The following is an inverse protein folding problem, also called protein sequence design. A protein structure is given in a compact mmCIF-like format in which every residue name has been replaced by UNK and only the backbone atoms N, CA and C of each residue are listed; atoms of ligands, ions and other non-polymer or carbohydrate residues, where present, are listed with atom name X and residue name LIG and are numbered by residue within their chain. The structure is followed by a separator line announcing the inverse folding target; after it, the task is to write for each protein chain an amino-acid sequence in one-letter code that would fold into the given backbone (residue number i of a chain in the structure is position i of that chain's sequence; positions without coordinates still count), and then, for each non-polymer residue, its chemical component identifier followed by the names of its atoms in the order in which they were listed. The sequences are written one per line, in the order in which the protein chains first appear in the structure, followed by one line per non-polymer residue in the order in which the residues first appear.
data_IF_842089913186
#
_entry.id   IF_842089913186
#
_cell.length_a   1.000
_cell.length_b   1.000
_cell.length_c   1.000
_cell.angle_alpha   90.00
_cell.angle_beta   90.00
_cell.angle_gamma   90.00
#
_symmetry.space_group_name_H-M   'P 1'
#
loop_
_entity.id
_entity.type
_entity.pdbx_description
1 polymer ?
#
# COMPACT_ATOMS: atom_id res chain seq x y z
N UNK A 1 32.93 -20.43 10.21
CA UNK A 1 33.38 -18.94 10.87
C UNK A 1 31.82 -19.37 12.12
N UNK A 2 31.86 -19.87 13.65
CA UNK A 2 30.83 -19.41 14.37
C UNK A 2 30.47 -18.20 14.43
N UNK A 3 29.22 -18.16 14.01
CA UNK A 3 28.66 -16.81 14.07
C UNK A 3 28.47 -16.54 15.81
N UNK A 4 28.95 -15.67 15.87
CA UNK A 4 29.24 -15.10 17.58
C UNK A 4 27.74 -14.78 18.00
N UNK A 5 27.49 -14.85 18.91
CA UNK A 5 26.15 -15.19 19.37
C UNK A 5 25.38 -13.67 19.94
N UNK A 6 26.30 -12.73 19.62
CA UNK A 6 25.90 -11.33 19.62
C UNK A 6 25.28 -10.26 18.82
N UNK A 7 25.54 -10.92 17.71
CA UNK A 7 24.85 -10.73 16.14
C UNK A 7 23.19 -10.98 15.71
N UNK A 8 22.54 -10.36 15.41
CA UNK A 8 21.44 -10.51 14.49
C UNK A 8 21.70 -11.14 13.41
N UNK A 9 20.79 -11.90 13.30
CA UNK A 9 20.94 -13.00 12.11
C UNK A 9 19.51 -13.46 11.35
N UNK A 10 18.71 -12.83 11.65
CA UNK A 10 17.06 -12.98 11.45
C UNK A 10 16.87 -11.16 11.18
N UNK A 11 15.60 -11.66 9.94
CA UNK A 11 14.66 -10.40 9.43
C UNK A 11 13.55 -10.90 9.25
N UNK A 12 12.91 -10.45 9.51
CA UNK A 12 11.20 -10.52 8.77
C UNK A 12 10.95 -9.16 7.71
N UNK A 13 10.30 -9.38 6.64
CA UNK A 13 10.16 -9.17 5.51
C UNK A 13 8.67 -8.35 5.93
N UNK A 14 7.88 -7.15 6.38
CA UNK A 14 6.60 -7.10 6.29
C UNK A 14 6.46 -6.11 5.12
N UNK A 15 4.98 -6.41 4.48
CA UNK A 15 4.35 -5.83 3.10
C UNK A 15 3.19 -5.17 3.89
N UNK A 16 3.23 -4.27 3.66
CA UNK A 16 1.79 -3.30 4.31
C UNK A 16 1.47 -3.19 2.19
N UNK A 17 -0.08 -3.65 2.40
CA UNK A 17 -0.43 -3.85 0.65
C UNK A 17 -1.61 -2.32 0.50
N UNK A 18 -1.39 -1.40 -0.03
CA UNK A 18 -2.56 -0.93 -0.05
C UNK A 18 -3.05 -0.23 -1.66
N UNK A 19 -4.30 -0.15 -1.80
CA UNK A 19 -5.18 0.27 -3.29
C UNK A 19 -6.10 1.17 -2.45
N UNK A 20 -6.32 1.62 -3.86
CA UNK A 20 -7.97 2.51 -3.70
C UNK A 20 -9.04 2.04 -3.97
N UNK A 21 -10.05 1.94 -2.97
CA UNK A 21 -11.30 1.60 -3.15
C UNK A 21 -12.42 2.50 -2.68
N UNK A 22 -13.35 3.05 -4.31
CA UNK A 22 -14.18 4.16 -4.12
C UNK A 22 -13.78 5.13 -3.78
N UNK A 23 -12.37 5.85 -4.11
CA UNK A 23 -11.48 7.01 -3.56
C UNK A 23 -10.75 6.84 -2.31
N UNK A 24 -10.94 6.09 -1.68
CA UNK A 24 -10.26 5.82 -0.14
C UNK A 24 -9.63 4.91 0.22
N UNK A 25 -8.03 5.39 0.09
CA UNK A 25 -6.87 4.54 0.42
C UNK A 25 -7.21 3.08 1.54
N UNK A 26 -7.32 2.03 1.33
CA UNK A 26 -7.54 0.97 2.34
C UNK A 26 -6.32 0.25 2.02
N UNK A 27 -6.00 -0.46 3.30
CA UNK A 27 -5.25 -1.86 3.31
C UNK A 27 -5.55 -2.97 3.43
N UNK A 28 -4.75 -3.79 2.82
CA UNK A 28 -5.54 -5.50 2.63
C UNK A 28 -4.71 -5.90 3.99
N UNK A 29 -5.09 -6.48 4.78
CA UNK A 29 -5.11 -7.80 5.91
C UNK A 29 -5.24 -8.93 5.87
N UNK A 30 -4.71 -9.90 6.81
CA UNK A 30 -5.19 -10.95 6.68
C UNK A 30 -5.39 -11.47 8.35
N UNK A 31 -6.26 -12.63 8.22
CA UNK A 31 -6.28 -13.05 10.06
C UNK A 31 -5.75 -14.43 10.19
N UNK A 32 -4.63 -14.06 11.21
CA UNK A 32 -4.20 -15.31 11.53
C UNK A 32 -5.20 -16.43 12.08
N UNK A 33 -4.69 -17.77 11.20
CA UNK A 33 -5.72 -18.87 11.49
C UNK A 33 -5.38 -19.98 12.65
N UNK A 34 -3.85 -19.55 13.01
CA UNK A 34 -3.60 -20.29 14.40
C UNK A 34 -2.99 -19.51 15.17
N UNK A 35 -2.53 -20.03 16.30
CA UNK A 35 -2.74 -19.79 17.81
C UNK A 35 -1.05 -19.64 17.76
N UNK A 36 -0.27 -18.99 18.52
CA UNK A 36 -1.09 -17.71 18.88
C UNK A 36 -2.31 -16.48 18.41
N UNK A 37 -2.56 -15.97 19.04
CA UNK A 37 -3.68 -14.57 18.11
C UNK A 37 -4.21 -15.23 17.31
N UNK A 38 -4.92 -16.56 17.25
CA UNK A 38 -6.08 -16.83 15.93
C UNK A 38 -7.06 -16.24 16.32
N UNK A 39 -7.60 -15.16 14.89
CA UNK A 39 -8.66 -14.55 14.72
C UNK A 39 -8.22 -12.63 14.43
N UNK A 40 -6.73 -12.62 15.34
CA UNK A 40 -6.29 -11.23 15.20
C UNK A 40 -5.99 -11.20 13.40
N UNK A 41 -6.01 -9.73 13.23
CA UNK A 41 -5.15 -9.51 11.95
C UNK A 41 -4.36 -9.33 12.06
N UNK A 42 -3.17 -9.53 11.00
CA UNK A 42 -1.98 -9.30 10.43
C UNK A 42 -1.52 -8.75 8.70
N UNK A 43 -0.02 -8.44 9.12
CA UNK A 43 0.42 -7.92 7.73
C UNK A 43 0.70 -9.45 7.21
N UNK A 44 0.61 -9.36 5.96
CA UNK A 44 1.36 -10.44 5.34
C UNK A 44 3.00 -9.81 5.43
N UNK A 45 4.10 -11.29 6.58
CA UNK A 45 5.36 -11.03 6.30
C UNK A 45 6.25 -12.79 6.74
N UNK A 46 7.33 -12.79 5.82
CA UNK A 46 7.99 -14.01 6.23
C UNK A 46 9.49 -13.55 6.54
N UNK A 47 10.39 -14.32 6.74
CA UNK A 47 11.24 -14.20 7.56
C UNK A 47 12.11 -14.36 6.03
N UNK A 48 13.34 -13.58 6.10
CA UNK A 48 14.57 -13.34 5.05
C UNK A 48 15.22 -14.54 4.90
N UNK A 49 15.36 -15.14 3.86
CA UNK A 49 16.16 -16.59 3.37
C UNK A 49 17.83 -16.19 3.35
N UNK A 50 18.52 -16.68 3.28
CA UNK A 50 20.24 -16.35 3.46
C UNK A 50 20.45 -16.11 1.05
N UNK A 51 19.24 -16.97 0.42
CA UNK A 51 19.33 -16.83 -0.61
C UNK A 51 18.59 -16.24 -1.44
N UNK A 52 18.31 -14.75 -0.61
CA UNK A 52 16.87 -13.87 -1.33
C UNK A 52 17.07 -12.56 -1.20
N UNK A 53 17.24 -11.65 -1.78
CA UNK A 53 17.02 -10.14 -1.36
C UNK A 53 15.70 -9.56 -0.78
N UNK A 54 15.55 -8.63 -0.11
CA UNK A 54 14.19 -8.29 0.60
C UNK A 54 13.08 -8.35 -0.18
N UNK A 55 13.25 -7.59 -1.58
CA UNK A 55 12.48 -7.16 -2.65
C UNK A 55 11.74 -9.18 -3.24
N UNK A 56 12.63 -10.02 -3.44
CA UNK A 56 12.27 -11.09 -3.80
C UNK A 56 11.08 -11.38 -2.89
N UNK A 57 11.54 -11.80 -1.42
CA UNK A 57 11.10 -12.21 -0.26
C UNK A 57 9.75 -11.33 -0.14
N UNK A 58 9.88 -10.43 -0.29
CA UNK A 58 8.51 -9.28 -0.61
C UNK A 58 7.70 -10.31 -1.84
N UNK A 59 7.95 -9.93 -2.77
CA UNK A 59 7.21 -10.44 -3.70
C UNK A 59 6.72 -11.88 -3.75
N UNK A 60 7.25 -13.22 -3.22
CA UNK A 60 6.91 -14.50 -2.96
C UNK A 60 6.07 -14.29 -1.57
N UNK A 61 6.25 -13.57 -0.67
CA UNK A 61 5.32 -13.43 0.31
C UNK A 61 3.80 -12.73 -0.40
N UNK A 62 3.87 -11.84 -1.12
CA UNK A 62 2.56 -11.28 -1.81
C UNK A 62 2.02 -12.43 -2.47
N UNK A 63 2.60 -13.17 -3.45
CA UNK A 63 2.23 -13.92 -4.30
C UNK A 63 1.34 -15.06 -3.86
N UNK A 64 2.23 -15.46 -1.92
CA UNK A 64 1.56 -16.68 -1.36
C UNK A 64 0.40 -16.16 -0.82
N UNK A 65 0.14 -14.61 -0.86
CA UNK A 65 -1.09 -14.28 0.00
C UNK A 65 -2.21 -14.28 -1.09
N UNK A 66 -1.51 -13.43 -2.28
CA UNK A 66 -2.86 -12.63 -2.92
C UNK A 66 -2.15 -13.43 -4.55
N UNK A 67 -1.59 -14.13 -5.00
CA UNK A 67 -1.30 -14.50 -6.40
C UNK A 67 -0.83 -13.55 -7.02
N UNK A 68 -0.17 -12.26 -6.88
CA UNK A 68 -0.06 -11.10 -7.66
C UNK A 68 1.90 -11.12 -7.56
N UNK A 69 2.45 -10.98 -8.71
CA UNK A 69 3.71 -10.48 -9.25
C UNK A 69 4.39 -9.20 -9.01
N UNK A 70 3.61 -8.51 -10.07
CA UNK A 70 3.84 -7.47 -10.59
C UNK A 70 3.54 -5.94 -9.57
N UNK A 71 4.05 -5.71 -8.79
CA UNK A 71 3.69 -4.85 -8.18
C UNK A 71 4.74 -3.94 -7.48
N UNK A 72 4.01 -2.48 -7.04
CA UNK A 72 5.27 -1.39 -7.09
C UNK A 72 5.06 -1.32 -5.62
N UNK A 73 6.86 -1.30 -4.72
CA UNK A 73 7.10 -1.37 -3.65
C UNK A 73 8.00 -0.53 -3.19
N UNK A 74 8.19 0.25 -1.93
CA UNK A 74 8.60 0.35 -1.45
C UNK A 74 9.19 1.15 -0.38
N UNK A 75 10.58 1.13 0.41
CA UNK A 75 11.25 0.81 1.77
C UNK A 75 10.22 1.98 2.29
N UNK A 76 9.66 1.16 3.61
CA UNK A 76 9.47 2.72 4.55
C UNK A 76 10.55 2.52 5.68
N UNK A 77 10.77 1.47 6.84
CA UNK A 77 11.00 1.81 7.79
C UNK A 77 11.45 0.07 8.23
N UNK A 78 12.47 0.11 9.29
CA UNK A 78 12.75 -0.82 9.94
C UNK A 78 12.76 -0.69 11.30
N UNK A 79 12.04 -1.61 11.85
CA UNK A 79 11.67 -1.88 13.59
C UNK A 79 12.70 -2.67 14.28
N UNK A 80 13.10 -2.04 15.48
CA UNK A 80 14.61 -2.56 15.58
C UNK A 80 14.72 -2.91 17.34
N UNK A 81 13.41 -3.04 18.17
CA UNK A 81 13.14 -2.88 19.52
C UNK A 81 13.30 -4.31 19.47
N UNK A 82 14.10 -4.65 20.97
CA UNK A 82 15.00 -5.99 21.21
C UNK A 82 13.69 -6.79 21.63
N UNK A 83 12.50 -6.52 22.48
CA UNK A 83 11.29 -7.56 22.88
C UNK A 83 10.48 -6.99 21.88
N UNK A 84 10.32 -6.97 20.30
CA UNK A 84 9.04 -7.00 19.55
C UNK A 84 8.53 -7.94 19.51
N UNK A 85 9.26 -9.08 19.14
CA UNK A 85 8.66 -10.45 19.58
C UNK A 85 9.00 -11.47 20.48
N UNK A 86 8.15 -12.08 21.41
CA UNK A 86 8.86 -12.96 22.65
C UNK A 86 9.14 -13.53 22.29
N UNK A 87 10.57 -13.54 22.82
CA UNK A 87 11.84 -14.93 23.10
C UNK A 87 12.93 -14.72 21.47
N UNK A 88 12.04 -14.03 20.74
CA UNK A 88 12.94 -13.97 19.68
C UNK A 88 13.93 -12.43 19.11
N UNK A 89 14.87 -12.41 19.16
CA UNK A 89 15.56 -11.19 18.28
C UNK A 89 15.87 -10.99 17.15
N UNK A 90 14.37 -9.97 16.40
CA UNK A 90 14.40 -10.49 14.98
C UNK A 90 14.08 -8.47 14.65
N UNK A 91 14.80 -8.12 13.51
CA UNK A 91 14.38 -6.95 12.85
C UNK A 91 13.35 -7.09 12.04
N UNK A 92 12.14 -6.05 11.71
CA UNK A 92 11.54 -6.21 11.08
C UNK A 92 11.61 -5.39 9.84
N UNK A 93 12.10 -5.73 8.31
CA UNK A 93 12.15 -4.51 7.24
C UNK A 93 10.70 -4.28 7.04
N UNK A 94 9.88 -3.23 6.93
CA UNK A 94 8.51 -3.04 6.18
C UNK A 94 8.58 -1.85 5.06
N UNK A 95 7.72 -2.72 3.96
CA UNK A 95 7.75 -2.05 2.78
C UNK A 95 5.79 -1.80 2.59
N UNK A 96 5.80 -0.71 1.71
CA UNK A 96 5.06 -0.26 1.44
C UNK A 96 4.87 -0.89 -0.23
N UNK A 97 3.44 -0.93 -0.47
CA UNK A 97 3.29 -2.32 -1.55
C UNK A 97 2.10 -1.64 -2.20
N UNK A 98 2.34 -1.33 -3.33
CA UNK A 98 0.85 -0.38 -4.23
C UNK A 98 0.49 -1.61 -5.02
N UNK A 99 -0.96 -2.02 -5.48
CA UNK A 99 -1.90 -2.60 -6.29
C UNK A 99 -2.78 -1.75 -6.87
N UNK A 100 -3.40 -2.06 -8.20
CA UNK A 100 -4.86 -1.81 -8.50
C UNK A 100 -5.53 -2.52 -7.87
N UNK A 101 -6.64 -2.38 -7.10
CA UNK A 101 -7.98 -3.21 -7.29
C UNK A 101 -8.27 -3.76 -7.95
N UNK A 102 -8.85 -3.46 -9.62
CA UNK A 102 -9.60 -4.04 -10.02
C UNK A 102 -8.92 -5.26 -10.50
N UNK A 103 -7.64 -5.09 -10.64
CA UNK A 103 -6.70 -6.37 -11.17
C UNK A 103 -6.13 -6.91 -9.84
N UNK A 104 -7.05 -6.81 -8.63
CA UNK A 104 -6.99 -7.70 -7.58
C UNK A 104 -7.36 -8.92 -7.92
N UNK A 105 -6.15 -10.26 -8.44
CA UNK A 105 -6.93 -11.45 -8.17
C UNK A 105 -6.82 -12.44 -6.57
N UNK A 106 -7.81 -12.57 -5.95
CA UNK A 106 -7.88 -13.04 -4.76
C UNK A 106 -7.12 -14.23 -4.96
N UNK A 107 -6.41 -15.14 -4.44
CA UNK A 107 -6.45 -16.64 -4.68
C UNK A 107 -7.49 -17.47 -3.62
N UNK A 108 -8.39 -17.47 -4.56
CA UNK A 108 -9.57 -18.69 -3.98
C UNK A 108 -9.38 -19.76 -3.21
N UNK A 109 -7.95 -20.21 -3.60
CA UNK A 109 -7.61 -21.63 -3.04
C UNK A 109 -6.64 -21.48 -1.57
N UNK A 110 -6.52 -19.62 -1.13
CA UNK A 110 -5.78 -19.14 0.19
C UNK A 110 -6.72 -19.74 1.32
N UNK A 111 -6.81 -20.56 2.39
CA UNK A 111 -7.38 -20.67 3.52
C UNK A 111 -7.05 -19.54 4.60
N UNK A 112 -6.99 -18.46 3.92
CA UNK A 112 -6.72 -16.93 5.03
C UNK A 112 -7.64 -16.03 4.74
N UNK A 113 -8.06 -15.95 5.35
CA UNK A 113 -9.32 -14.73 5.44
C UNK A 113 -8.48 -13.59 5.59
N UNK A 114 -9.38 -12.42 4.41
CA UNK A 114 -8.03 -11.01 3.96
C UNK A 114 -9.68 -10.26 3.89
N UNK A 115 -9.18 -9.10 4.47
CA UNK A 115 -9.85 -7.51 4.32
C UNK A 115 -9.76 -6.43 4.00
N UNK A 116 -10.00 -5.48 3.29
CA UNK A 116 -9.93 -4.58 3.06
C UNK A 116 -10.07 -3.49 3.63
N UNK A 117 -9.59 -2.70 4.78
CA UNK A 117 -9.43 -1.68 5.95
C UNK A 117 -9.13 -0.47 5.26
N UNK A 118 -10.08 0.74 5.58
CA UNK A 118 -9.89 2.34 5.70
C UNK A 118 -8.43 2.09 6.63
N UNK A 119 -7.76 3.25 5.81
CA UNK A 119 -6.34 3.56 6.75
C UNK A 119 -6.52 4.46 8.08
N UNK A 120 -7.63 4.99 7.90
CA UNK A 120 -8.50 5.63 9.32
C UNK A 120 -9.08 4.81 10.72
N UNK A 121 -9.14 3.47 10.00
CA UNK A 121 -10.11 2.47 10.53
C UNK A 121 -9.80 1.03 10.83
N UNK A 122 -8.18 0.75 11.11
CA UNK A 122 -7.53 -0.25 11.23
C UNK A 122 -7.81 -1.16 12.79
N UNK A 123 -8.16 -2.41 12.74
CA UNK A 123 -8.40 -3.51 13.97
C UNK A 123 -7.28 -3.43 14.18
N UNK A 124 -7.49 -4.21 16.01
CA UNK A 124 -6.21 -4.60 16.48
C UNK A 124 -5.73 -5.86 15.90
N UNK A 125 -4.29 -5.69 15.66
CA UNK A 125 -3.38 -6.57 15.03
C UNK A 125 -2.39 -7.42 15.93
N UNK A 126 -1.63 -8.27 15.45
CA UNK A 126 -1.07 -9.28 16.14
C UNK A 126 0.33 -8.53 16.49
N UNK A 127 1.38 -8.71 17.87
CA UNK A 127 2.37 -8.55 18.09
C UNK A 127 2.44 -6.47 17.57
N UNK A 128 3.52 -6.01 17.08
CA UNK A 128 3.76 -4.47 16.64
C UNK A 128 3.22 -4.03 15.33
N UNK A 129 2.48 -5.75 14.27
CA UNK A 129 2.05 -4.87 12.84
C UNK A 129 1.28 -3.71 13.29
N UNK A 130 0.42 -3.32 13.91
CA UNK A 130 -0.27 -1.92 14.57
C UNK A 130 0.65 -0.57 14.08
N UNK A 131 1.75 -1.13 14.98
CA UNK A 131 3.03 0.04 14.89
C UNK A 131 3.77 0.49 13.32
N UNK A 132 4.02 -0.82 12.97
CA UNK A 132 4.81 -1.34 11.11
C UNK A 132 3.70 -0.38 10.58
N UNK A 133 2.39 -1.03 10.12
CA UNK A 133 0.98 -0.20 9.83
C UNK A 133 0.92 0.81 9.62
N UNK A 134 1.07 1.65 10.92
CA UNK A 134 1.28 3.18 11.18
C UNK A 134 1.79 4.02 10.81
N UNK A 135 3.35 3.47 10.80
CA UNK A 135 4.52 4.29 10.11
C UNK A 135 4.25 4.14 8.49
N UNK A 136 4.08 2.91 8.31
CA UNK A 136 3.92 2.90 6.78
C UNK A 136 3.05 3.77 6.39
N UNK A 137 1.52 4.45 7.05
CA UNK A 137 0.39 5.15 6.30
C UNK A 137 0.91 6.62 6.55
N UNK A 138 1.91 7.01 7.57
CA UNK A 138 2.52 8.14 7.46
C UNK A 138 3.26 8.68 6.29
N UNK A 139 4.53 7.62 6.29
CA UNK A 139 5.01 7.31 5.12
C UNK A 139 4.31 7.68 3.82
N UNK A 140 3.18 6.81 3.60
CA UNK A 140 2.44 6.94 2.34
C UNK A 140 1.35 8.51 2.29
N UNK A 141 1.60 8.82 3.41
CA UNK A 141 0.68 10.18 3.51
C UNK A 141 1.93 11.14 2.92
N UNK A 142 2.81 11.06 3.29
CA UNK A 142 3.89 12.07 2.82
C UNK A 142 4.48 11.80 1.65
N UNK A 143 4.75 10.36 1.09
CA UNK A 143 4.75 10.12 -0.22
C UNK A 143 3.99 10.28 -1.58
N UNK A 144 2.45 9.49 -1.58
CA UNK A 144 1.74 9.44 -2.08
C UNK A 144 1.26 10.80 -3.27
N UNK A 145 1.03 11.46 -1.94
CA UNK A 145 0.67 12.97 -2.90
C UNK A 145 1.63 13.58 -3.43
N UNK A 146 2.63 13.27 -3.77
CA UNK A 146 3.89 14.19 -4.64
C UNK A 146 4.16 13.23 -5.70
N UNK A 147 3.82 11.97 -5.26
CA UNK A 147 4.46 10.64 -6.01
C UNK A 147 4.06 10.28 -7.09
N UNK A 148 3.63 11.34 -8.13
CA UNK A 148 2.85 10.77 -9.37
C UNK A 148 2.94 9.50 -9.71
N UNK A 149 3.39 8.70 -9.88
CA UNK A 149 4.07 7.09 -10.61
C UNK A 149 3.23 6.53 -9.61
N UNK A 150 3.24 6.56 -8.47
CA UNK A 150 2.82 5.95 -7.00
C UNK A 150 0.74 6.06 -6.89
N UNK A 151 0.72 7.37 -7.58
CA UNK A 151 -0.55 7.59 -8.04
C UNK A 151 -1.29 6.48 -9.53
N UNK A 152 -0.39 6.67 -10.41
CA UNK A 152 -0.61 6.16 -11.90
C UNK A 152 -0.72 4.76 -11.35
N UNK A 153 -0.17 3.94 -10.32
CA UNK A 153 -0.30 2.61 -10.20
C UNK A 153 -1.71 2.37 -9.57
N UNK A 154 -2.37 3.12 -8.37
CA UNK A 154 -3.50 3.01 -7.86
C UNK A 154 -4.74 3.55 -8.63
N UNK A 155 -4.51 3.93 -10.36
CA UNK A 155 -5.22 4.73 -10.97
C UNK A 155 -4.47 4.02 -12.95
N UNK A 156 -4.62 3.01 -12.55
CA UNK A 156 -4.43 2.52 -13.97
C UNK A 156 -5.04 2.92 -15.49
N UNK A 157 -6.63 3.02 -14.80
CA UNK A 157 -7.36 3.28 -15.96
C UNK A 157 -8.33 4.73 -15.49
N UNK A 158 -8.77 5.46 -16.64
CA UNK A 158 -9.36 6.48 -16.56
C UNK A 158 -10.54 6.92 -15.04
N UNK A 159 -9.70 8.18 -14.70
CA UNK A 159 -10.19 8.98 -13.27
C UNK A 159 -11.08 9.48 -13.77
N UNK A 160 -11.92 10.50 -12.94
CA UNK A 160 -12.24 11.26 -12.89
C UNK A 160 -11.86 12.65 -11.48
N UNK A 161 -11.62 13.79 -11.66
CA UNK A 161 -10.51 14.66 -11.00
C UNK A 161 -11.68 14.63 -9.77
N UNK A 162 -13.01 14.76 -9.53
CA UNK A 162 -13.42 14.00 -8.25
C UNK A 162 -13.08 13.20 -7.55
N UNK A 163 -12.81 12.20 -8.03
CA UNK A 163 -12.77 10.65 -7.52
C UNK A 163 -11.22 11.11 -6.88
N UNK A 164 -10.47 11.86 -7.94
CA UNK A 164 -8.84 11.64 -7.71
C UNK A 164 -8.98 12.92 -6.28
N UNK A 165 -9.26 13.63 -6.18
CA UNK A 165 -9.99 14.99 -4.98
C UNK A 165 -10.17 13.80 -3.68
N UNK A 166 -10.71 13.46 -3.93
CA UNK A 166 -11.33 12.39 -2.66
C UNK A 166 -10.22 11.76 -2.30
N UNK A 167 -9.62 11.01 -2.97
CA UNK A 167 -8.23 10.07 -2.34
C UNK A 167 -7.00 10.92 -1.97
N UNK A 168 -6.89 12.43 -2.38
CA UNK A 168 -6.39 13.08 -1.79
C UNK A 168 -6.48 13.82 -0.57
N UNK A 169 -8.18 14.01 -0.19
CA UNK A 169 -8.83 14.74 1.07
C UNK A 169 -8.54 13.76 1.95
N UNK A 170 -8.55 12.34 1.76
CA UNK A 170 -8.81 10.98 2.53
C UNK A 170 -7.23 11.10 3.10
N UNK A 171 -5.83 11.25 1.99
CA UNK A 171 -4.73 11.00 2.75
C UNK A 171 -3.80 12.11 3.49
N UNK A 172 -4.66 13.75 3.30
CA UNK A 172 -4.35 14.61 4.01
C UNK A 172 -4.72 15.14 5.30
N UNK A 173 -5.96 13.86 4.94
CA UNK A 173 -7.02 14.35 6.76
C UNK A 173 -7.75 15.43 6.32
N UNK A 174 -8.00 16.34 5.35
CA UNK A 174 -8.07 17.38 5.32
C UNK A 174 -9.05 17.81 3.78
N UNK A 175 -10.40 18.39 3.92
CA UNK A 175 -11.04 19.20 2.41
C UNK A 175 -10.08 20.40 2.10
N UNK A 176 -10.10 19.61 0.62
CA UNK A 176 -9.39 20.70 -0.72
C UNK A 176 -10.29 21.18 -1.28
N UNK A 177 -10.22 22.68 -1.63
CA UNK A 177 -11.05 23.76 -2.57
C UNK A 177 -10.66 22.69 -3.44
N UNK A 178 -12.36 22.59 -4.70
CA UNK A 178 -12.31 22.15 -5.81
C UNK A 178 -11.89 22.52 -7.11
N UNK A 179 -11.70 23.85 -7.19
CA UNK A 179 -10.90 24.95 -7.94
C UNK A 179 -9.75 25.22 -7.88
N UNK A 180 -9.05 25.60 -6.70
CA UNK A 180 -7.60 24.87 -6.16
C UNK A 180 -6.99 23.68 -6.79
N UNK A 181 -7.88 22.66 -6.41
CA UNK A 181 -7.41 21.30 -6.54
C UNK A 181 -7.12 21.06 -7.98
N UNK A 182 -8.40 21.54 -8.67
CA UNK A 182 -7.91 20.83 -10.39
C UNK A 182 -7.12 21.87 -11.21
N UNK A 183 -7.37 23.52 -10.46
CA UNK A 183 -6.05 24.39 -11.65
C UNK A 183 -4.52 23.95 -10.81
N UNK A 184 -4.01 23.64 -9.56
CA UNK A 184 -3.25 22.62 -9.54
C UNK A 184 -2.96 21.62 -10.25
N UNK A 185 -3.54 20.51 -10.33
CA UNK A 185 -3.68 19.47 -11.21
C UNK A 185 -2.88 19.78 -13.11
N UNK A 186 -4.18 20.61 -13.45
CA UNK A 186 -3.60 21.49 -15.15
C UNK A 186 -2.58 22.43 -15.01
N UNK A 187 -2.17 23.01 -14.29
CA UNK A 187 -0.47 23.10 -13.76
C UNK A 187 0.13 22.36 -13.79
N UNK A 188 0.23 21.27 -13.20
CA UNK A 188 1.36 20.64 -13.02
C UNK A 188 1.32 19.06 -14.10
N UNK A 189 0.08 19.43 -14.97
CA UNK A 189 0.51 19.03 -16.38
C UNK A 189 0.61 17.20 -16.48
N UNK A 190 0.04 16.67 -15.83
CA UNK A 190 0.22 15.31 -15.14
C UNK A 190 -0.88 13.98 -15.90
N UNK A 191 -2.00 15.11 -15.95
CA UNK A 191 -3.03 14.29 -16.79
C UNK A 191 -3.54 14.68 -18.10
N UNK A 192 -3.77 13.49 -18.78
CA UNK A 192 -4.58 13.91 -20.25
C UNK A 192 -5.90 13.53 -20.35
N UNK A 193 -6.56 14.76 -21.08
CA UNK A 193 -8.25 14.25 -21.03
C UNK A 193 -8.46 13.34 -22.14
N UNK A 194 -8.99 12.14 -21.66
CA UNK A 194 -9.37 11.32 -22.73
C UNK A 194 -10.17 11.49 -23.90
N UNK A 195 -10.95 12.05 -24.04
CA UNK A 195 -11.83 12.42 -24.73
C UNK A 195 -13.23 12.18 -24.08
N UNK A 196 -13.28 10.87 -23.71
CA UNK A 196 -14.18 10.09 -22.70
C UNK A 196 -15.11 10.83 -21.95
N UNK A 197 -16.34 10.48 -21.58
CA UNK A 197 -17.26 10.93 -20.36
C UNK A 197 -17.54 9.58 -19.64
N UNK A 198 -17.67 9.49 -18.33
CA UNK A 198 -17.86 8.90 -17.39
C UNK A 198 -19.74 9.27 -17.37
N UNK A 199 -20.58 8.38 -18.14
CA UNK A 199 -21.88 8.52 -18.20
C UNK A 199 -22.72 7.38 -16.86
N UNK A 200 -21.83 6.92 -16.11
CA UNK A 200 -22.30 6.36 -14.41
C UNK A 200 -23.13 7.06 -13.66
N UNK A 201 -23.07 8.76 -13.84
CA UNK A 201 -23.56 9.01 -12.50
C UNK A 201 -24.74 10.18 -13.07
N UNK A 202 -25.78 10.04 -11.92
CA UNK A 202 -26.94 10.52 -12.44
C UNK A 202 -26.42 11.99 -12.58
N UNK A 203 -26.21 12.86 -13.32
CA UNK A 203 -26.06 13.83 -13.50
C UNK A 203 -25.22 14.58 -14.89
N UNK A 204 -24.89 15.30 -14.97
CA UNK A 204 -23.92 15.93 -16.34
C UNK A 204 -22.39 15.12 -16.46
N UNK A 205 -22.17 14.03 -17.32
CA UNK A 205 -21.16 13.30 -17.57
C UNK A 205 -19.80 13.99 -17.16
N UNK A 206 -19.32 13.17 -16.06
CA UNK A 206 -17.83 13.58 -15.87
C UNK A 206 -16.90 13.69 -16.67
N UNK A 207 -15.85 14.52 -17.00
CA UNK A 207 -14.62 14.19 -17.66
C UNK A 207 -13.54 13.06 -17.07
N UNK A 208 -12.98 12.22 -18.01
CA UNK A 208 -12.16 11.66 -17.59
C UNK A 208 -10.66 11.86 -17.84
N UNK A 209 -10.15 11.23 -17.40
CA UNK A 209 -8.52 11.56 -17.14
C UNK A 209 -8.01 10.75 -17.29
N UNK A 210 -6.24 10.30 -17.62
CA UNK A 210 -5.74 9.22 -17.50
C UNK A 210 -4.50 9.84 -17.03
N UNK A 211 -3.34 9.01 -16.25
CA UNK A 211 -2.04 9.42 -15.54
C UNK A 211 -1.30 9.21 -17.47
N UNK A 212 -0.66 11.02 -17.41
CA UNK A 212 0.18 10.60 -18.56
C UNK A 212 1.62 9.33 -18.66
N UNK A 213 2.43 9.20 -19.50
CA UNK A 213 3.19 7.73 -19.36
C UNK A 213 4.64 8.34 -19.23
N UNK A 214 5.39 9.51 -19.67
CA UNK A 214 5.77 9.94 -19.40
C UNK A 214 6.11 11.04 -18.43
N UNK A 215 5.96 10.67 -17.08
CA UNK A 215 6.28 11.61 -15.96
C UNK A 215 7.61 10.67 -15.39
N UNK A 216 9.05 11.42 -15.81
CA UNK A 216 9.96 11.64 -15.50
C UNK A 216 10.47 12.89 -14.81
N UNK A 217 9.31 13.14 -13.60
CA UNK A 217 9.45 13.96 -12.72
C UNK A 217 9.43 13.69 -11.34
N UNK A 218 10.52 12.98 -11.30
CA UNK A 218 10.96 13.38 -9.37
C UNK A 218 10.58 14.76 -9.42
N UNK A 219 9.57 15.42 -8.43
CA UNK A 219 9.86 16.46 -8.17
C UNK A 219 10.36 16.18 -6.44
N UNK A 220 11.74 16.35 -6.90
CA UNK A 220 13.17 16.52 -5.83
C UNK A 220 13.54 15.00 -6.24
#
# INVERSE_FOLDING_TARGET
MELDKHYINQIEVVTNIFSVIDGKVKVLLFKKMEEPFKGYWMLPSNLLMTSETIEECAVATIYEFIGIKNLYMKQSDIFSKIDRLPGMRILANSLICLIDYDNYSYNKNSKIESSWFDIDEVPKMIYDHGSILSAAISNLRTLLPNDYNMMKILYPKDLTLPELQITYEHLLGRKLDRRNFRKKLIHLDILEDTMDKNNKTNGRPAKLYCFKEDLERSIF
#
